data_IF_534171257332
#
_entry.id   IF_534171257332
#
_cell.length_a   1.000
_cell.length_b   1.000
_cell.length_c   1.000
_cell.angle_alpha   90.00
_cell.angle_beta   90.00
_cell.angle_gamma   90.00
#
_symmetry.space_group_name_H-M   'P 1'
#
loop_
_entity.id
_entity.type
_entity.pdbx_description
1 polymer ?
#
# COMPACT_ATOMS: atom_id res chain seq x y z
N UNK A 1 13.54 1.07 -8.30
CA UNK A 1 12.87 0.00 -9.68
C UNK A 1 11.10 -0.28 -9.04
N UNK A 2 10.42 0.72 -9.88
CA UNK A 2 8.78 0.23 -9.30
C UNK A 2 8.53 -0.90 -10.06
N UNK A 3 8.63 -0.78 -10.93
CA UNK A 3 8.01 -1.93 -12.56
C UNK A 3 8.79 -3.37 -11.82
N UNK A 4 10.17 -3.99 -11.64
CA UNK A 4 10.67 -4.92 -11.43
C UNK A 4 9.70 -5.65 -10.76
N UNK A 5 9.74 -5.21 -8.98
CA UNK A 5 8.90 -6.38 -7.99
C UNK A 5 7.65 -6.04 -8.16
N UNK A 6 6.92 -4.55 -8.47
CA UNK A 6 5.47 -4.58 -8.60
C UNK A 6 4.82 -5.69 -9.32
N UNK A 7 5.26 -5.37 -10.79
CA UNK A 7 4.79 -6.63 -11.98
C UNK A 7 5.39 -7.89 -11.78
N UNK A 8 5.91 -8.15 -11.34
CA UNK A 8 6.16 -9.46 -11.22
C UNK A 8 5.62 -10.30 -9.79
N UNK A 9 5.63 -9.84 -8.40
CA UNK A 9 4.76 -9.87 -7.62
C UNK A 9 2.82 -9.69 -7.92
N UNK A 10 2.84 -9.02 -8.41
CA UNK A 10 1.15 -8.60 -8.85
C UNK A 10 0.53 -9.87 -10.14
N UNK A 11 1.62 -9.95 -11.31
CA UNK A 11 1.34 -10.93 -12.29
C UNK A 11 0.96 -12.17 -12.28
N UNK A 12 1.57 -13.04 -11.11
CA UNK A 12 0.77 -14.09 -10.42
C UNK A 12 0.20 -13.83 -9.10
N UNK A 13 -0.37 -13.13 -8.98
CA UNK A 13 -1.41 -13.06 -7.48
C UNK A 13 -1.86 -14.37 -7.27
N UNK A 14 -2.66 -14.50 -8.88
CA UNK A 14 -3.85 -15.81 -9.07
C UNK A 14 -3.02 -17.16 -8.10
N UNK A 15 -1.82 -16.96 -8.37
CA UNK A 15 -0.94 -18.61 -8.34
C UNK A 15 -0.59 -18.01 -6.64
N UNK A 16 -0.76 -16.98 -5.96
CA UNK A 16 -0.64 -17.36 -4.57
C UNK A 16 -2.11 -17.68 -3.83
N UNK A 17 -3.07 -18.55 -4.73
CA UNK A 17 -4.12 -18.54 -3.83
C UNK A 17 -4.73 -17.54 -2.61
N UNK A 18 -4.33 -16.43 -2.93
CA UNK A 18 -4.67 -15.22 -2.30
C UNK A 18 -6.35 -15.27 -3.35
N UNK A 19 -8.03 -15.09 -2.19
CA UNK A 19 -8.90 -14.73 -2.91
C UNK A 19 -8.64 -13.25 -3.52
N UNK A 20 -9.07 -13.04 -5.02
CA UNK A 20 -8.41 -11.68 -5.11
C UNK A 20 -9.32 -10.48 -4.40
N UNK A 21 -10.70 -11.28 -3.81
CA UNK A 21 -11.53 -9.94 -3.33
C UNK A 21 -11.18 -9.77 -1.97
N UNK A 22 -10.18 -10.47 -1.54
CA UNK A 22 -9.35 -9.86 -0.29
C UNK A 22 -8.37 -8.81 -0.70
N UNK A 23 -7.41 -8.67 -2.10
CA UNK A 23 -6.80 -7.89 -1.84
C UNK A 23 -7.00 -6.40 -2.91
N UNK A 24 -6.39 -5.19 -2.25
CA UNK A 24 -6.26 -3.88 -3.02
C UNK A 24 -5.46 -3.23 -3.04
N UNK A 25 -4.74 -2.70 -4.09
CA UNK A 25 -3.76 -1.88 -4.36
C UNK A 25 -4.35 -0.44 -4.47
N UNK A 26 -3.32 0.04 -3.56
CA UNK A 26 -3.37 1.37 -3.84
C UNK A 26 -2.35 2.42 -4.22
N UNK A 27 -2.36 2.93 -5.09
CA UNK A 27 -0.98 3.80 -6.22
C UNK A 27 -1.05 5.16 -5.63
N UNK A 28 -0.19 5.76 -4.87
CA UNK A 28 0.37 7.30 -4.67
C UNK A 28 0.69 7.72 -5.44
N UNK A 29 -0.34 8.53 -6.23
CA UNK A 29 0.07 9.85 -7.43
C UNK A 29 0.23 10.93 -7.31
N UNK A 30 1.31 11.95 -7.50
CA UNK A 30 1.65 13.00 -7.93
C UNK A 30 1.17 13.74 -9.05
N UNK A 31 0.31 14.86 -9.06
CA UNK A 31 0.21 14.80 -10.68
C UNK A 31 1.28 15.71 -11.33
N UNK A 32 2.48 16.01 -10.21
CA UNK A 32 3.39 16.95 -10.93
C UNK A 32 4.78 16.35 -11.16
N UNK A 33 4.55 14.53 -11.29
CA UNK A 33 5.31 13.61 -11.57
C UNK A 33 5.40 14.03 -12.78
N UNK A 34 6.71 13.13 -13.30
CA UNK A 34 7.59 13.10 -14.73
C UNK A 34 6.38 12.37 -15.48
N UNK A 35 5.79 12.68 -16.66
CA UNK A 35 4.90 11.36 -17.81
C UNK A 35 5.61 10.58 -17.95
N UNK A 36 6.53 10.26 -17.63
CA UNK A 36 7.18 9.04 -17.95
C UNK A 36 6.81 7.84 -17.00
N UNK A 37 6.88 8.37 -15.40
CA UNK A 37 6.11 7.60 -14.27
C UNK A 37 4.47 7.54 -14.37
N UNK A 38 3.98 8.89 -14.44
CA UNK A 38 2.43 8.18 -14.83
C UNK A 38 2.06 7.53 -15.48
N UNK A 39 2.63 7.32 -16.93
CA UNK A 39 2.31 6.36 -17.43
C UNK A 39 3.09 5.19 -17.16
N UNK A 40 3.75 4.81 -16.54
CA UNK A 40 4.48 3.19 -15.98
C UNK A 40 3.65 3.42 -14.69
N UNK A 41 2.76 3.96 -14.02
CA UNK A 41 1.82 4.09 -13.09
C UNK A 41 0.46 3.51 -13.50
N UNK A 42 -0.04 3.99 -14.40
CA UNK A 42 -1.02 3.99 -15.63
C UNK A 42 -1.12 2.37 -16.02
N UNK A 43 -0.14 1.88 -16.76
CA UNK A 43 0.42 0.78 -17.39
C UNK A 43 0.58 -0.17 -16.25
N UNK A 44 1.01 -0.09 -15.15
CA UNK A 44 1.22 -1.18 -14.18
C UNK A 44 -0.43 -0.91 -13.59
N UNK A 45 -0.94 -0.17 -13.57
CA UNK A 45 -3.02 -0.59 -13.13
C UNK A 45 -3.48 -1.21 -14.04
N UNK A 46 -3.12 -1.36 -15.00
CA UNK A 46 -3.67 -2.02 -16.14
C UNK A 46 -3.44 -3.31 -16.00
N UNK A 47 -1.97 -3.61 -15.85
CA UNK A 47 -1.31 -4.38 -15.27
C UNK A 47 -2.10 -5.73 -14.34
N UNK A 48 -1.87 -4.99 -13.13
CA UNK A 48 -2.89 -5.79 -11.87
C UNK A 48 -4.23 -5.99 -12.00
N UNK A 49 -5.23 -5.09 -12.60
CA UNK A 49 -6.11 -5.28 -12.63
C UNK A 49 -6.62 -6.38 -13.56
N UNK A 50 -6.18 -6.57 -14.77
CA UNK A 50 -6.29 -7.61 -15.38
C UNK A 50 -6.23 -9.47 -14.46
N UNK A 51 -5.85 -9.25 -13.43
CA UNK A 51 -5.37 -10.08 -12.43
C UNK A 51 -6.70 -10.30 -11.31
N UNK A 52 -7.72 -9.24 -11.99
CA UNK A 52 -8.97 -8.83 -11.06
C UNK A 52 -8.67 -8.50 -9.31
N UNK A 53 -7.45 -7.85 -9.42
CA UNK A 53 -7.45 -7.27 -8.35
C UNK A 53 -7.86 -5.40 -8.06
N UNK A 54 -8.33 -5.30 -7.10
CA UNK A 54 -9.13 -3.55 -7.13
C UNK A 54 -7.66 -2.51 -7.18
N UNK A 55 -7.77 -1.86 -8.15
CA UNK A 55 -5.98 -0.70 -7.75
C UNK A 55 -7.05 0.30 -8.25
N UNK A 56 -6.55 1.47 -7.10
CA UNK A 56 -6.76 2.85 -7.09
C UNK A 56 -5.76 3.52 -6.98
N UNK A 57 -6.05 4.51 -7.94
CA UNK A 57 -5.00 5.81 -7.96
C UNK A 57 -5.63 6.90 -6.52
N UNK A 58 -4.56 7.28 -5.33
CA UNK A 58 -4.78 7.75 -4.65
C UNK A 58 -3.80 9.03 -4.98
N UNK A 59 -4.35 10.38 -4.94
CA UNK A 59 -3.39 11.74 -4.77
C UNK A 59 -2.83 12.38 -4.08
N UNK A 60 -1.76 12.69 -3.99
CA UNK A 60 -0.91 12.78 -2.77
C UNK A 60 -1.54 14.23 -2.73
N UNK A 61 -1.90 15.01 -1.50
CA UNK A 61 -2.00 16.20 -1.11
C UNK A 61 -1.22 17.03 -0.48
N UNK A 62 -1.10 18.40 -0.77
CA UNK A 62 -0.02 19.20 -0.42
C UNK A 62 0.70 20.44 -1.15
N UNK A 63 1.22 21.00 -0.68
CA UNK A 63 1.77 22.52 -1.77
C UNK A 63 3.45 22.02 -1.92
N UNK A 64 3.94 21.25 -0.59
CA UNK A 64 5.32 20.99 -0.66
C UNK A 64 5.49 19.91 -0.60
N UNK A 65 7.39 19.66 -0.74
CA UNK A 65 7.30 17.98 -0.33
C UNK A 65 7.25 17.50 1.30
N UNK A 66 7.29 18.31 2.06
CA UNK A 66 6.89 18.01 3.18
C UNK A 66 5.58 17.53 3.74
N UNK A 67 4.74 19.11 3.34
CA UNK A 67 3.25 18.28 3.06
C UNK A 67 2.72 17.16 2.82
N UNK A 68 3.50 16.95 1.32
CA UNK A 68 3.11 15.56 0.38
C UNK A 68 3.48 14.28 1.74
N UNK A 69 4.61 14.56 2.20
CA UNK A 69 5.13 13.35 3.24
C UNK A 69 4.23 13.25 3.81
N UNK A 70 4.03 14.22 4.69
CA UNK A 70 2.91 14.29 6.05
C UNK A 70 1.22 14.00 5.29
N UNK A 71 1.09 14.48 4.50
CA UNK A 71 -0.14 13.89 3.85
C UNK A 71 -0.11 11.97 3.81
N UNK A 72 0.91 11.78 3.04
CA UNK A 72 0.99 10.32 2.88
C UNK A 72 1.14 9.26 3.96
N UNK A 73 1.72 9.71 5.27
CA UNK A 73 2.49 9.26 6.34
C UNK A 73 0.93 9.54 6.89
N UNK A 74 -0.11 10.04 7.28
CA UNK A 74 -1.18 9.68 7.84
C UNK A 74 -2.10 9.38 7.22
N UNK A 75 -2.43 9.29 5.77
CA UNK A 75 -2.94 8.41 5.19
C UNK A 75 -2.68 6.91 5.55
N UNK A 76 -1.66 6.29 5.72
CA UNK A 76 -0.94 5.42 5.75
C UNK A 76 -1.22 4.84 7.29
N UNK A 77 -1.67 5.68 8.57
CA UNK A 77 -1.80 5.68 9.41
C UNK A 77 -3.37 5.71 9.87
N UNK A 78 -3.80 6.36 9.39
CA UNK A 78 -5.76 6.21 9.51
C UNK A 78 -6.05 4.94 8.38
N UNK A 79 -5.65 4.49 7.63
CA UNK A 79 -5.89 3.13 6.73
C UNK A 79 -5.77 2.16 7.87
N UNK A 80 -4.32 1.71 8.28
CA UNK A 80 -3.98 1.08 9.26
C UNK A 80 -5.02 1.11 10.55
N UNK A 81 -5.56 2.24 11.29
CA UNK A 81 -5.96 2.12 12.24
C UNK A 81 -7.31 1.66 12.08
N UNK A 82 -8.32 2.32 10.78
CA UNK A 82 -9.41 2.02 10.59
C UNK A 82 -9.57 0.09 10.17
N UNK A 83 -8.43 -0.42 9.73
CA UNK A 83 -8.76 -1.28 9.10
C UNK A 83 -8.46 -2.64 10.31
N UNK A 84 -7.77 -2.12 11.49
CA UNK A 84 -7.58 -3.07 12.80
C UNK A 84 -8.75 -2.75 13.25
N UNK A 85 -9.65 -1.86 14.00
CA UNK A 85 -10.86 -1.59 13.50
C UNK A 85 -11.71 -2.49 13.39
N UNK A 86 -11.80 -2.57 11.98
CA UNK A 86 -12.85 -3.35 11.11
C UNK A 86 -12.51 -4.75 11.05
N UNK A 87 -10.84 -5.48 11.41
CA UNK A 87 -10.64 -6.95 12.08
C UNK A 87 -11.05 -6.94 13.08
N UNK A 88 -11.50 -5.99 14.15
CA UNK A 88 -11.52 -6.06 15.50
C UNK A 88 -10.16 -6.41 16.53
N UNK A 89 -9.24 -5.98 16.06
CA UNK A 89 -7.98 -5.94 16.63
C UNK A 89 -8.16 -4.39 16.74
N UNK A 90 -7.33 -4.97 18.43
CA UNK A 90 -6.92 -3.29 19.33
C UNK A 90 -5.63 -2.57 18.76
N UNK A 91 -6.02 -1.61 17.98
CA UNK A 91 -4.84 -1.13 17.29
C UNK A 91 -3.69 -0.76 18.08
N UNK A 92 -4.01 -0.24 19.22
CA UNK A 92 -2.87 0.36 20.81
C UNK A 92 -2.02 -0.64 21.04
N UNK A 93 -2.37 -2.45 21.07
CA UNK A 93 -1.18 -2.68 22.14
C UNK A 93 -0.64 -3.52 20.65
N UNK A 94 1.18 -3.11 21.07
CA UNK A 94 1.98 -3.92 20.43
C UNK A 94 2.74 -4.83 20.86
N UNK A 95 1.81 -6.14 21.18
CA UNK A 95 1.68 -7.40 21.99
C UNK A 95 2.93 -8.09 20.71
N UNK A 96 3.17 -7.76 19.04
CA UNK A 96 4.78 -8.34 18.85
C UNK A 96 5.78 -7.95 19.32
N UNK A 97 5.86 -6.36 19.77
CA UNK A 97 7.37 -5.45 19.96
C UNK A 97 7.37 -6.37 21.55
N UNK A 98 6.18 -5.97 22.47
CA UNK A 98 6.44 -6.48 23.61
C UNK A 98 7.21 -8.00 23.43
N UNK A 99 6.55 -8.74 22.45
CA UNK A 99 6.85 -10.02 22.88
C UNK A 99 8.33 -10.14 22.29
N UNK A 100 8.58 -9.32 21.06
CA UNK A 100 10.17 -9.51 20.66
C UNK A 100 11.23 -8.87 21.71
N UNK A 101 10.60 -7.74 22.36
CA UNK A 101 11.28 -7.30 23.63
C UNK A 101 11.90 -8.20 24.65
N UNK A 102 10.71 -9.25 24.97
CA UNK A 102 10.70 -10.02 25.69
C UNK A 102 12.05 -11.23 25.59
N UNK A 103 11.63 -11.42 24.20
CA UNK A 103 12.62 -12.84 23.64
C UNK A 103 14.23 -12.15 23.62
N UNK A 104 14.59 -10.90 23.21
CA UNK A 104 15.63 -10.42 23.19
C UNK A 104 16.40 -10.39 24.65
N UNK A 105 15.37 -10.43 25.38
CA UNK A 105 15.90 -10.12 27.15
C UNK A 105 16.24 -11.47 27.59
N UNK A 106 16.13 -13.06 27.00
CA UNK A 106 16.74 -13.76 27.34
C UNK A 106 17.94 -13.88 26.37
#
# INVERSE_FOLDING_TARGET
ELNHNETVGFWRINEMQIENEKISVLILRDQKEHPRILKQMAITKEIIEKERVQVEFIEILGKNMLEKIFSTVILGFWTAYWLALEYKIDPTPIKAIEELKRKLKS
#
